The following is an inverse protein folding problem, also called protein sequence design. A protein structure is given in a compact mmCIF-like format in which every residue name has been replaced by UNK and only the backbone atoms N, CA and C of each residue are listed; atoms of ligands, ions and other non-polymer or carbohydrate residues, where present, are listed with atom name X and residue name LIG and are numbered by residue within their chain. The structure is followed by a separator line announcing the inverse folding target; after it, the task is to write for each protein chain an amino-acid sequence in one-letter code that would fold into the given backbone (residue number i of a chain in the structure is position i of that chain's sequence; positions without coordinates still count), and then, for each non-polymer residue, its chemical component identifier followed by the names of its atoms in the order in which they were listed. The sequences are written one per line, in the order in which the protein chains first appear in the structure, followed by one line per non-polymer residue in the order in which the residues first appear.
data_IF_519163197873
#
_entry.id   IF_519163197873
#
_cell.length_a   1.000
_cell.length_b   1.000
_cell.length_c   1.000
_cell.angle_alpha   90.00
_cell.angle_beta   90.00
_cell.angle_gamma   90.00
#
_symmetry.space_group_name_H-M   'P 1'
#
loop_
_entity.id
_entity.type
_entity.pdbx_description
1 polymer ?
#
# COMPACT_ATOMS: atom_id res chain seq x y z
N UNK A 1 -3.20 20.63 -2.21
CA UNK A 1 -3.87 21.66 -1.15
C UNK A 1 -3.34 21.64 0.45
N UNK A 2 -3.63 20.99 1.38
CA UNK A 2 -3.29 21.39 2.71
C UNK A 2 -1.92 21.26 2.91
N UNK A 3 -0.76 20.97 2.09
CA UNK A 3 1.05 21.41 1.97
C UNK A 3 0.91 22.41 1.46
N UNK A 4 0.14 23.31 0.58
CA UNK A 4 0.41 24.48 0.06
C UNK A 4 0.12 25.72 1.37
N UNK A 5 -0.98 25.24 2.27
CA UNK A 5 -1.23 25.59 3.32
C UNK A 5 -0.81 25.48 4.49
N UNK A 6 -0.12 24.50 5.22
CA UNK A 6 1.14 24.40 5.78
C UNK A 6 2.26 24.95 6.09
N UNK A 7 2.90 25.31 4.12
CA UNK A 7 3.77 25.56 4.75
C UNK A 7 3.51 27.05 4.41
N UNK A 8 2.36 28.08 4.09
CA UNK A 8 2.35 29.26 3.81
C UNK A 8 2.54 29.62 5.33
N UNK A 9 1.61 28.54 6.32
CA UNK A 9 1.79 29.02 7.71
C UNK A 9 3.28 29.07 8.36
N UNK A 10 4.01 28.36 7.60
CA UNK A 10 5.87 28.20 8.01
C UNK A 10 6.29 29.28 7.29
N UNK A 11 6.10 29.99 6.39
CA UNK A 11 6.91 31.07 5.55
C UNK A 11 5.75 32.28 6.80
N UNK A 12 4.76 32.40 7.14
CA UNK A 12 4.55 33.36 7.83
C UNK A 12 5.37 33.43 9.61
N UNK A 13 4.79 32.48 10.30
CA UNK A 13 5.65 32.19 10.76
C UNK A 13 7.23 32.74 11.06
N UNK A 14 8.32 32.42 9.85
CA UNK A 14 9.14 33.20 9.57
C UNK A 14 9.21 34.28 9.37
N UNK A 15 8.33 35.20 8.62
CA UNK A 15 8.29 36.71 8.67
C UNK A 15 7.56 37.62 9.87
N UNK A 16 7.08 36.82 10.52
CA UNK A 16 6.93 36.84 11.98
C UNK A 16 7.90 37.63 12.60
N UNK A 17 8.65 36.26 12.83
CA UNK A 17 10.22 36.24 13.48
C UNK A 17 11.29 37.03 12.83
N UNK A 18 10.92 37.44 11.69
CA UNK A 18 12.52 38.40 10.64
C UNK A 18 12.03 39.83 10.90
N UNK A 19 10.70 39.97 11.62
CA UNK A 19 10.07 41.29 11.75
C UNK A 19 10.16 41.47 13.28
N UNK A 20 10.30 40.19 14.24
CA UNK A 20 10.43 40.95 15.57
C UNK A 20 12.13 40.98 15.67
N UNK A 21 12.63 40.68 14.94
CA UNK A 21 14.43 40.92 14.71
C UNK A 21 14.10 42.09 14.63
N UNK A 22 13.82 42.51 13.50
CA UNK A 22 13.75 44.15 12.93
C UNK A 22 13.42 44.95 13.49
N UNK A 23 12.29 44.87 14.97
CA UNK A 23 11.71 45.66 15.41
C UNK A 23 13.05 45.85 17.12
N UNK A 24 13.44 44.47 17.09
CA UNK A 24 14.72 45.28 18.59
C UNK A 24 15.99 45.20 18.10
N UNK A 25 16.39 45.21 16.73
CA UNK A 25 17.37 46.13 16.00
C UNK A 25 17.10 47.35 15.75
N UNK A 26 15.64 47.75 15.30
CA UNK A 26 15.45 49.77 15.09
C UNK A 26 15.63 49.92 16.25
N UNK A 27 14.53 49.25 17.44
CA UNK A 27 14.93 49.52 18.75
C UNK A 27 15.83 49.92 19.35
N UNK A 28 17.00 49.47 19.24
CA UNK A 28 18.12 49.57 19.62
C UNK A 28 18.49 50.64 18.83
N UNK A 29 18.89 50.50 17.41
CA UNK A 29 19.70 51.69 17.11
C UNK A 29 18.74 52.99 17.20
N UNK A 30 17.52 53.10 17.66
CA UNK A 30 16.64 54.47 18.03
C UNK A 30 17.34 54.75 19.10
N UNK A 31 17.02 53.89 20.42
CA UNK A 31 17.59 54.04 21.53
C UNK A 31 19.53 54.45 21.54
N UNK A 32 20.34 54.09 21.42
CA UNK A 32 21.67 54.41 20.84
C UNK A 32 21.84 55.84 19.99
N UNK A 33 20.86 56.07 18.74
CA UNK A 33 20.92 58.06 18.39
C UNK A 33 20.20 58.49 19.66
N UNK A 34 18.63 58.27 19.66
CA UNK A 34 17.81 59.01 20.60
C UNK A 34 19.01 59.54 22.25
N UNK A 35 19.94 58.81 22.53
CA UNK A 35 21.14 58.88 23.56
C UNK A 35 21.86 59.64 23.04
N UNK A 36 22.53 60.02 21.70
CA UNK A 36 23.68 60.66 21.20
C UNK A 36 23.39 61.94 20.12
N UNK A 37 21.90 62.30 19.70
CA UNK A 37 21.65 63.32 18.82
C UNK A 37 20.38 64.05 19.10
N UNK A 38 19.45 63.29 20.60
CA UNK A 38 18.38 63.77 20.53
C UNK A 38 16.92 63.73 19.46
N UNK A 39 16.14 63.85 19.89
CA UNK A 39 14.65 63.52 19.45
C UNK A 39 14.79 63.31 17.02
N UNK A 40 14.45 62.31 16.80
CA UNK A 40 14.45 62.39 15.26
C UNK A 40 13.08 62.10 15.31
N UNK A 41 12.08 62.85 14.77
CA UNK A 41 10.66 61.95 14.20
C UNK A 41 10.71 61.01 13.54
N UNK A 42 11.58 60.95 12.59
CA UNK A 42 11.49 59.91 11.32
C UNK A 42 11.86 58.53 11.65
N UNK A 43 12.59 58.25 12.89
CA UNK A 43 12.96 57.01 13.43
C UNK A 43 10.98 56.24 14.13
N UNK A 44 9.96 57.27 14.04
CA UNK A 44 8.83 56.59 14.29
C UNK A 44 7.96 56.25 13.24
N UNK A 45 8.14 56.91 11.68
CA UNK A 45 7.72 56.16 10.48
C UNK A 45 8.25 54.52 10.60
N UNK A 46 9.43 54.57 10.42
CA UNK A 46 9.91 52.63 10.38
C UNK A 46 9.64 52.01 10.93
N UNK A 47 8.78 52.70 12.62
CA UNK A 47 8.18 51.50 13.66
C UNK A 47 6.85 51.33 13.30
N UNK A 48 6.17 51.87 12.61
CA UNK A 48 4.82 52.18 12.19
C UNK A 48 4.65 51.82 11.07
N UNK A 49 5.62 51.18 9.97
CA UNK A 49 5.07 50.16 8.83
C UNK A 49 5.96 48.52 9.25
N UNK A 50 6.28 48.61 10.58
CA UNK A 50 6.32 47.03 10.74
C UNK A 50 5.48 46.53 11.74
N UNK A 51 4.41 47.94 11.97
CA UNK A 51 3.48 47.11 13.14
C UNK A 51 2.77 47.16 12.01
N UNK A 52 2.35 47.78 10.82
CA UNK A 52 1.28 47.24 9.38
C UNK A 52 1.53 46.04 9.12
N UNK A 53 3.17 45.66 9.09
CA UNK A 53 3.76 44.69 8.33
C UNK A 53 3.17 43.40 8.98
N UNK A 54 3.50 43.41 10.57
CA UNK A 54 2.78 42.72 11.87
C UNK A 54 1.34 41.98 11.68
N UNK A 55 0.56 43.25 11.66
CA UNK A 55 -0.88 43.43 11.55
C UNK A 55 -1.44 42.48 10.23
N UNK A 56 -0.54 42.78 9.00
CA UNK A 56 -0.99 42.25 8.07
C UNK A 56 -1.05 40.46 7.49
N UNK A 57 0.57 40.55 8.23
CA UNK A 57 0.80 38.97 8.59
C UNK A 57 -0.40 38.17 9.62
N UNK A 58 -0.50 38.74 10.50
CA UNK A 58 -1.54 37.84 11.71
C UNK A 58 -2.87 37.94 10.80
N UNK A 59 -3.11 38.98 10.21
CA UNK A 59 -4.19 38.60 9.37
C UNK A 59 -4.48 37.43 8.21
N UNK A 60 -3.24 37.49 7.76
CA UNK A 60 -3.29 36.71 6.80
C UNK A 60 -3.16 35.01 7.35
N UNK A 61 -2.30 34.83 8.33
CA UNK A 61 -2.26 34.12 9.76
C UNK A 61 -3.76 33.12 9.58
N UNK A 62 -4.35 34.27 10.05
CA UNK A 62 -5.87 34.03 10.51
C UNK A 62 -6.86 33.35 9.46
N UNK A 63 -6.80 34.02 8.11
CA UNK A 63 -7.20 33.35 6.88
C UNK A 63 -6.48 31.53 6.14
N UNK A 64 -5.28 31.86 6.31
CA UNK A 64 -4.78 30.64 6.42
C UNK A 64 -5.20 29.75 7.37
N UNK A 65 -5.61 29.45 8.69
CA UNK A 65 -5.91 28.79 10.09
C UNK A 65 -7.38 28.20 9.35
N UNK A 66 -7.90 29.37 9.16
CA UNK A 66 -9.74 29.84 9.09
C UNK A 66 -9.90 28.40 7.29
N UNK A 67 -8.89 28.66 6.10
CA UNK A 67 -8.68 27.38 4.86
C UNK A 67 -8.15 25.98 5.46
N UNK A 68 -7.01 25.98 6.72
CA UNK A 68 -6.94 24.85 7.07
C UNK A 68 -7.96 23.90 7.84
N UNK A 69 -8.71 24.69 8.48
CA UNK A 69 -9.72 23.95 9.29
C UNK A 69 -11.25 23.91 8.67
N UNK A 70 -11.51 24.41 7.57
CA UNK A 70 -12.85 24.34 6.44
C UNK A 70 -12.56 23.49 5.55
N UNK A 71 -11.39 23.08 5.01
CA UNK A 71 -10.38 22.29 4.17
C UNK A 71 -10.28 23.28 2.49
N UNK A 72 -11.16 24.57 3.11
CA UNK A 72 -11.42 25.63 1.82
C UNK A 72 -9.95 26.09 0.89
N UNK A 73 -9.81 25.97 -0.12
CA UNK A 73 -8.73 26.50 -0.69
C UNK A 73 -8.88 28.36 -0.88
N UNK A 74 -7.51 28.85 -0.92
CA UNK A 74 -7.13 30.17 -0.95
C UNK A 74 -7.76 30.94 -2.26
N UNK A 75 -8.42 31.89 -2.75
CA UNK A 75 -8.30 32.24 -3.85
C UNK A 75 -7.34 32.80 -4.98
N UNK A 76 -6.71 32.76 -6.08
CA UNK A 76 -5.36 33.31 -6.34
C UNK A 76 -5.33 34.61 -6.14
N UNK A 77 -6.37 35.30 -6.08
CA UNK A 77 -6.64 36.99 -6.21
C UNK A 77 -5.99 37.40 -4.07
N UNK A 78 -6.07 36.20 -3.76
CA UNK A 78 -5.66 36.40 -2.08
C UNK A 78 -3.92 36.79 -2.42
N UNK A 79 -3.80 35.54 -2.99
CA UNK A 79 -1.99 35.00 -3.50
C UNK A 79 -1.44 36.09 -3.85
N UNK A 80 -2.14 36.90 -5.13
CA UNK A 80 -1.29 37.82 -5.50
C UNK A 80 -1.11 39.23 -4.80
N UNK A 81 -2.09 39.24 -3.99
CA UNK A 81 -2.26 40.67 -3.67
C UNK A 81 -1.93 40.71 -2.17
N UNK A 82 -1.25 39.55 -1.50
CA UNK A 82 -0.49 38.93 -0.12
C UNK A 82 0.88 39.40 -0.64
N UNK A 83 1.59 38.88 -1.85
CA UNK A 83 2.57 38.98 -3.00
C UNK A 83 3.15 40.23 -2.77
N UNK A 84 2.64 41.07 -3.69
CA UNK A 84 2.59 42.64 -3.81
C UNK A 84 2.78 43.18 -2.50
N UNK A 85 1.91 43.17 -2.07
CA UNK A 85 1.51 43.96 -0.73
C UNK A 85 2.87 44.03 0.63
N UNK A 86 3.59 42.15 0.54
CA UNK A 86 4.70 41.91 1.43
C UNK A 86 5.74 42.57 0.60
N UNK A 87 6.15 42.06 -0.53
CA UNK A 87 7.03 42.29 -1.68
C UNK A 87 7.71 43.72 -1.98
N UNK A 88 6.44 44.99 -1.76
CA UNK A 88 6.55 46.26 -2.61
C UNK A 88 7.40 46.96 -0.32
N UNK A 89 7.05 46.37 0.91
CA UNK A 89 7.35 46.75 2.20
C UNK A 89 8.69 47.58 2.24
N UNK A 90 10.02 46.83 1.37
CA UNK A 90 11.41 47.24 1.76
C UNK A 90 11.04 48.73 0.67
N UNK A 91 10.87 48.85 -0.42
CA UNK A 91 10.69 50.13 -1.10
C UNK A 91 10.18 51.48 -0.71
N UNK A 92 8.96 50.85 0.24
CA UNK A 92 8.10 51.84 0.94
C UNK A 92 8.89 52.16 2.02
N UNK A 93 9.68 51.50 2.72
CA UNK A 93 10.55 51.52 3.65
C UNK A 93 11.87 52.52 3.11
N UNK A 94 12.50 52.41 1.77
CA UNK A 94 13.07 53.42 1.25
C UNK A 94 12.57 54.25 0.78
N UNK A 95 11.45 54.80 0.82
CA UNK A 95 11.10 56.15 0.02
C UNK A 95 10.58 56.78 1.80
N UNK A 96 10.43 55.95 2.39
CA UNK A 96 9.97 56.77 3.83
C UNK A 96 10.93 57.59 4.92
N UNK A 97 11.66 56.06 4.02
CA UNK A 97 12.97 56.16 5.72
C UNK A 97 14.34 57.52 5.07
N UNK A 98 14.45 57.53 4.13
CA UNK A 98 15.37 58.09 3.22
C UNK A 98 14.59 59.66 2.96
N UNK A 99 15.19 60.85 3.72
CA UNK A 99 14.68 62.23 3.50
C UNK A 99 16.04 62.42 2.59
N UNK A 100 15.80 63.93 1.91
CA UNK A 100 17.10 64.45 0.97
C UNK A 100 17.86 64.87 1.47
N UNK A 101 18.39 64.96 3.02
CA UNK A 101 19.35 65.39 3.80
C UNK A 101 20.62 64.02 4.37
N UNK A 102 20.02 62.57 3.81
CA UNK A 102 20.31 61.97 4.60
C UNK A 102 21.80 61.40 4.50
N UNK A 103 22.52 60.87 5.18
CA UNK A 103 23.78 60.13 5.13
C UNK A 103 23.85 59.11 4.05
N UNK A 104 24.76 58.98 3.81
CA UNK A 104 25.21 58.09 2.45
C UNK A 104 24.60 56.62 3.32
N UNK A 105 24.93 55.89 3.94
CA UNK A 105 24.11 54.33 4.72
C UNK A 105 22.96 54.67 4.16
N UNK A 106 21.92 55.29 4.02
CA UNK A 106 20.54 55.38 3.38
C UNK A 106 20.04 55.16 1.82
N UNK A 107 20.92 55.19 1.35
CA UNK A 107 20.85 55.25 -0.03
C UNK A 107 20.61 54.06 -0.92
N UNK A 108 19.79 53.92 -2.06
CA UNK A 108 19.02 53.03 -2.66
C UNK A 108 20.29 52.02 -2.43
N UNK A 109 21.46 52.14 -3.06
CA UNK A 109 22.36 51.27 -3.17
C UNK A 109 23.34 50.97 -2.15
N UNK A 110 23.61 51.83 -1.09
CA UNK A 110 23.90 51.05 0.30
C UNK A 110 23.17 50.80 1.43
N UNK A 111 21.66 50.55 0.91
CA UNK A 111 20.94 50.71 2.33
C UNK A 111 20.57 48.72 2.13
N UNK A 112 20.13 48.68 3.43
CA UNK A 112 20.06 47.30 4.09
C UNK A 112 18.95 46.29 3.54
N UNK A 113 17.84 47.50 2.83
CA UNK A 113 16.65 46.88 2.50
C UNK A 113 16.93 46.34 0.91
N UNK A 114 17.90 46.09 0.22
CA UNK A 114 18.36 45.18 -0.93
C UNK A 114 18.00 43.80 -0.31
N UNK A 115 18.85 43.67 0.79
CA UNK A 115 18.91 42.43 1.66
C UNK A 115 17.65 41.71 1.82
N UNK A 116 16.79 42.82 2.55
CA UNK A 116 15.12 42.21 2.78
C UNK A 116 14.47 41.78 1.36
N UNK A 117 14.62 42.50 -0.02
CA UNK A 117 13.80 42.22 -0.63
C UNK A 117 14.32 40.49 -1.50
N UNK A 118 15.85 40.32 -1.23
CA UNK A 118 16.54 38.99 -1.51
C UNK A 118 15.86 37.95 -0.29
N UNK A 119 15.11 38.67 0.99
CA UNK A 119 15.03 37.20 2.00
C UNK A 119 13.41 37.31 1.75
N UNK A 120 12.78 37.94 0.88
CA UNK A 120 11.30 38.00 0.73
C UNK A 120 10.48 37.30 -0.65
N UNK A 121 11.74 37.09 -1.50
CA UNK A 121 11.72 35.93 -2.79
C UNK A 121 12.27 34.94 -2.28
N UNK A 122 13.41 34.90 -1.10
CA UNK A 122 13.63 33.53 -0.28
C UNK A 122 12.37 33.19 -0.55
N UNK A 123 11.53 33.47 0.77
CA UNK A 123 10.48 33.33 1.75
C UNK A 123 9.68 32.78 0.44
N UNK A 124 8.97 33.36 -0.63
CA UNK A 124 8.12 33.48 -1.66
C UNK A 124 7.93 31.71 -2.25
N UNK A 125 9.81 30.72 -2.19
CA UNK A 125 9.55 29.87 -2.33
C UNK A 125 8.62 28.56 -1.57
N UNK A 126 8.55 28.87 -0.52
CA UNK A 126 7.45 28.49 0.54
C UNK A 126 6.18 28.58 0.38
N UNK A 127 5.65 29.31 -0.48
CA UNK A 127 4.41 29.37 -1.06
C UNK A 127 4.18 28.16 -1.88
N UNK A 128 4.84 27.61 -2.45
CA UNK A 128 5.11 26.07 -3.29
C UNK A 128 4.11 26.46 -4.72
N UNK A 129 4.54 27.35 -5.29
CA UNK A 129 3.73 28.29 -6.35
C UNK A 129 4.29 28.82 -7.16
N UNK A 130 5.30 28.15 -7.98
CA UNK A 130 6.35 29.10 -8.71
C UNK A 130 6.22 30.12 -9.25
N UNK A 131 4.97 30.72 -9.90
CA UNK A 131 4.59 32.18 -9.92
C UNK A 131 4.43 32.71 -9.62
N UNK A 132 4.12 32.77 -7.98
CA UNK A 132 4.40 33.55 -6.92
C UNK A 132 5.87 33.99 -6.69
N UNK A 133 6.26 33.17 -6.86
CA UNK A 133 8.03 33.57 -6.45
C UNK A 133 8.47 34.39 -7.56
N UNK A 134 8.09 34.22 -9.11
CA UNK A 134 8.81 35.59 -10.42
C UNK A 134 7.82 36.47 -10.37
N UNK A 135 6.79 36.56 -9.59
CA UNK A 135 5.84 37.79 -9.54
C UNK A 135 6.32 38.58 -8.76
N UNK A 136 6.99 38.08 -7.39
CA UNK A 136 8.27 38.43 -5.72
C UNK A 136 9.00 39.25 -6.18
N UNK A 137 10.16 38.79 -7.42
CA UNK A 137 10.90 39.46 -8.01
C UNK A 137 10.74 40.58 -8.84
N UNK A 138 9.64 40.29 -9.55
CA UNK A 138 9.07 41.19 -10.27
C UNK A 138 8.26 42.59 -10.09
N UNK A 139 7.62 42.44 -8.47
CA UNK A 139 7.64 43.29 -7.66
C UNK A 139 8.68 44.11 -7.02
N UNK A 140 9.65 43.12 -6.18
CA UNK A 140 11.08 43.79 -5.88
C UNK A 140 11.67 44.63 -6.77
N UNK A 141 11.90 44.08 -8.11
CA UNK A 141 12.37 45.05 -8.99
C UNK A 141 11.87 46.39 -9.31
N UNK A 142 10.61 45.86 -9.80
CA UNK A 142 10.10 47.29 -10.18
C UNK A 142 9.79 48.20 -8.70
N UNK A 143 9.66 48.10 -7.50
CA UNK A 143 9.74 48.73 -6.10
C UNK A 143 10.72 49.39 -5.68
N UNK A 144 11.89 48.48 -6.01
CA UNK A 144 13.67 49.19 -5.79
C UNK A 144 14.16 50.07 -7.00
N UNK A 145 13.44 50.03 -8.20
CA UNK A 145 13.64 50.98 -9.00
C UNK A 145 12.60 52.18 -9.13
N UNK A 146 11.79 52.30 -8.73
CA UNK A 146 10.53 53.57 -8.26
C UNK A 146 11.48 54.02 -7.07
N UNK A 147 11.92 53.02 -5.78
CA UNK A 147 12.70 53.88 -5.03
C UNK A 147 13.90 55.21 -5.25
N UNK A 148 14.42 54.14 -6.32
CA UNK A 148 15.62 54.99 -6.98
C UNK A 148 15.48 56.19 -7.99
N UNK A 149 14.25 56.16 -8.33
CA UNK A 149 13.91 57.29 -9.24
C UNK A 149 13.46 58.65 -7.87
N UNK A 150 12.53 57.79 -7.52
CA UNK A 150 11.54 58.73 -6.22
C UNK A 150 12.84 59.64 -5.42
N UNK A 151 14.33 58.73 -5.07
CA UNK A 151 15.59 59.44 -4.86
C UNK A 151 16.18 60.27 -4.96
N UNK A 152 15.79 60.83 -6.83
CA UNK A 152 16.31 61.06 -7.66
C UNK A 152 18.05 60.66 -8.04
N UNK A 153 17.80 59.36 -8.36
CA UNK A 153 18.98 58.76 -8.39
C UNK A 153 20.39 59.19 -7.73
N UNK A 154 20.95 59.30 -6.51
CA UNK A 154 21.74 60.23 -5.70
C UNK A 154 22.69 59.01 -5.01
N UNK A 155 24.11 59.31 -5.96
CA UNK A 155 25.13 58.51 -5.61
C UNK A 155 25.05 58.09 -4.15
N UNK A 156 25.91 57.06 -4.07
CA UNK A 156 26.53 56.80 -2.13
C UNK A 156 27.42 57.40 -1.72
N UNK A 157 28.52 57.86 -3.01
CA UNK A 157 29.70 58.41 -2.38
C UNK A 157 29.75 60.59 -3.09
N UNK A 158 29.71 61.08 -2.33
CA UNK A 158 30.30 62.52 -2.76
C UNK A 158 30.63 62.27 -3.96
N UNK A 159 30.63 63.64 -4.94
CA UNK A 159 31.73 63.00 -5.99
C UNK A 159 31.31 62.06 -7.24
N UNK A 160 30.71 61.35 -7.24
CA UNK A 160 30.16 59.99 -8.08
C UNK A 160 29.23 60.65 -8.95
N UNK A 161 29.00 60.60 -10.13
CA UNK A 161 28.36 61.00 -11.00
C UNK A 161 26.94 60.36 -11.01
N UNK A 162 25.85 61.29 -11.57
CA UNK A 162 24.43 60.30 -11.16
C UNK A 162 24.28 58.75 -11.65
N UNK A 163 25.14 58.86 -13.05
CA UNK A 163 24.93 58.03 -13.74
C UNK A 163 25.40 56.67 -13.46
N UNK A 164 26.65 56.97 -12.36
CA UNK A 164 27.18 55.76 -11.94
C UNK A 164 25.63 54.62 -10.75
N UNK A 165 25.32 55.87 -9.89
CA UNK A 165 24.21 55.32 -9.07
C UNK A 165 22.79 54.56 -10.03
N UNK A 166 22.48 55.41 -11.29
CA UNK A 166 21.59 55.23 -11.59
C UNK A 166 21.66 53.23 -12.10
N UNK A 167 23.45 53.03 -12.87
CA UNK A 167 23.57 51.91 -13.53
C UNK A 167 23.29 50.88 -12.44
N UNK A 168 24.17 51.23 -11.13
CA UNK A 168 24.11 49.99 -10.00
C UNK A 168 22.44 50.39 -9.38
N UNK A 169 21.64 50.71 -9.59
CA UNK A 169 20.38 50.91 -8.88
C UNK A 169 19.54 49.45 -10.24
N UNK A 170 19.74 50.28 -11.34
CA UNK A 170 19.70 49.28 -12.34
C UNK A 170 20.19 47.50 -11.99
N UNK A 171 21.30 47.61 -12.31
CA UNK A 171 21.56 46.35 -12.08
C UNK A 171 21.11 45.51 -10.82
N UNK A 172 21.10 46.23 -9.78
CA UNK A 172 20.42 45.38 -8.63
C UNK A 172 19.10 45.05 -8.75
N UNK A 173 17.95 45.83 -9.76
CA UNK A 173 17.02 45.11 -10.14
C UNK A 173 16.63 44.09 -10.73
N UNK A 174 18.01 44.26 -12.12
CA UNK A 174 17.96 43.19 -12.45
C UNK A 174 18.23 41.90 -11.97
N UNK A 175 19.02 41.88 -10.66
CA UNK A 175 19.38 40.98 -9.93
C UNK A 175 18.18 40.26 -9.45
N UNK A 176 17.12 41.00 -8.90
CA UNK A 176 16.36 40.70 -7.97
C UNK A 176 14.87 40.09 -8.81
N UNK A 177 15.30 40.74 -10.19
CA UNK A 177 14.24 40.44 -11.50
C UNK A 177 14.68 38.43 -11.47
N UNK A 178 15.91 38.05 -11.69
CA UNK A 178 16.65 36.89 -11.94
C UNK A 178 16.20 36.37 -10.65
N UNK A 179 16.69 36.65 -9.37
CA UNK A 179 16.25 35.73 -8.43
C UNK A 179 15.17 35.08 -8.24
N UNK A 180 13.64 36.28 -8.24
CA UNK A 180 13.05 35.49 -8.25
C UNK A 180 12.79 34.93 -9.45
N UNK A 181 12.88 35.01 -10.75
CA UNK A 181 12.85 33.43 -11.54
C UNK A 181 13.11 32.00 -11.49
N UNK A 182 14.77 32.52 -10.69
CA UNK A 182 15.14 31.23 -10.29
C UNK A 182 14.91 30.43 -8.77
N UNK A 183 13.83 31.24 -8.00
CA UNK A 183 13.16 31.00 -7.12
C UNK A 183 11.98 30.54 -7.58
N UNK A 184 11.28 31.08 -8.31
CA UNK A 184 10.49 30.02 -9.31
C UNK A 184 10.56 28.46 -9.99
N UNK A 185 12.01 28.29 -10.67
CA UNK A 185 11.93 27.15 -10.52
C UNK A 185 12.86 26.65 -9.74
N UNK A 186 13.13 26.49 -8.92
CA UNK A 186 13.23 25.99 -7.15
C UNK A 186 12.23 25.73 -6.72
N UNK A 187 11.16 26.72 -6.87
CA UNK A 187 9.84 26.14 -6.45
C UNK A 187 8.92 25.05 -7.11
N UNK A 188 9.15 25.20 -8.44
CA UNK A 188 8.71 23.87 -9.49
C UNK A 188 9.32 22.75 -9.17
N UNK A 189 10.47 22.95 -9.34
CA UNK A 189 11.53 21.56 -8.74
C UNK A 189 10.99 20.97 -7.21
N UNK A 190 11.17 21.83 -6.32
CA UNK A 190 10.23 21.45 -5.01
C UNK A 190 8.88 20.72 -4.79
N UNK A 191 8.05 21.32 -5.34
CA UNK A 191 6.46 21.08 -5.84
C UNK A 191 6.32 19.69 -6.53
N UNK A 192 7.46 19.25 -7.45
CA UNK A 192 7.68 18.13 -8.26
C UNK A 192 7.89 16.93 -7.66
N UNK A 193 9.31 17.55 -6.78
CA UNK A 193 9.78 16.59 -5.80
C UNK A 193 8.59 15.92 -4.48
N UNK A 194 7.57 17.28 -3.90
CA UNK A 194 6.38 16.26 -2.47
C UNK A 194 5.44 15.83 -3.74
N UNK A 195 5.23 16.31 -4.98
CA UNK A 195 3.95 14.85 -5.32
C UNK A 195 4.13 13.89 -5.66
N UNK A 196 5.73 13.74 -6.26
CA UNK A 196 6.52 12.29 -6.62
C UNK A 196 6.00 11.34 -5.11
N UNK A 197 6.58 12.16 -3.86
CA UNK A 197 7.33 11.28 -2.60
C UNK A 197 5.36 11.00 -2.12
N UNK A 198 4.61 12.04 -2.85
CA UNK A 198 3.44 11.91 -1.89
C UNK A 198 2.24 10.48 -2.58
N UNK A 199 2.65 10.56 -3.96
CA UNK A 199 2.11 9.35 -4.94
C UNK A 199 2.82 8.27 -4.38
N UNK A 200 3.99 8.07 -4.26
CA UNK A 200 5.06 6.97 -3.78
C UNK A 200 4.52 6.31 -2.66
N UNK A 201 4.03 7.52 -1.30
CA UNK A 201 3.41 6.65 0.13
C UNK A 201 2.02 6.63 -0.12
N UNK A 202 1.47 7.12 -0.99
CA UNK A 202 0.10 6.44 -1.27
C UNK A 202 -0.20 5.10 -2.28
N UNK A 203 0.60 4.48 -2.91
CA UNK A 203 0.58 3.54 -3.81
C UNK A 203 1.14 2.58 -3.01
N UNK A 204 2.48 3.08 -2.00
CA UNK A 204 2.66 2.22 -0.49
C UNK A 204 1.43 1.42 0.19
N UNK A 205 1.26 2.37 0.32
CA UNK A 205 0.21 2.40 1.62
C UNK A 205 -1.58 1.58 0.99
N UNK A 206 -1.60 1.52 -0.27
CA UNK A 206 -2.62 0.98 -1.13
C UNK A 206 -2.11 -0.65 -0.78
N UNK A 207 -0.59 -0.54 -1.23
CA UNK A 207 -0.46 -2.25 -1.57
C UNK A 207 -0.09 -2.82 0.01
N UNK A 208 0.20 -2.38 1.13
CA UNK A 208 0.13 -2.95 1.98
C UNK A 208 -0.94 -3.22 2.75
N UNK A 209 -2.08 -2.53 2.46
CA UNK A 209 -3.71 -2.87 2.68
C UNK A 209 -3.82 -4.17 1.97
N UNK A 210 -3.65 -4.12 0.43
CA UNK A 210 -3.84 -5.04 0.00
C UNK A 210 -3.23 -6.35 0.13
N UNK A 211 -2.32 -6.08 0.74
CA UNK A 211 -1.13 -7.51 1.40
C UNK A 211 -2.12 -7.78 2.22
N UNK A 212 -2.67 -7.00 3.64
CA UNK A 212 -2.85 -7.44 4.60
C UNK A 212 -4.05 -8.07 4.15
N UNK A 213 -4.99 -7.96 3.56
CA UNK A 213 -6.56 -8.23 3.27
C UNK A 213 -6.40 -9.92 2.72
N UNK A 214 -5.22 -9.71 1.74
CA UNK A 214 -5.03 -11.36 1.53
C UNK A 214 -4.15 -12.34 2.77
N UNK A 215 -3.50 -12.04 3.56
CA UNK A 215 -2.85 -12.81 4.92
C UNK A 215 -3.88 -12.76 5.86
N UNK A 216 -5.19 -11.76 5.97
CA UNK A 216 -6.61 -12.43 6.78
C UNK A 216 -7.02 -13.11 5.85
N UNK A 217 -7.35 -13.28 4.51
CA UNK A 217 -8.05 -14.38 3.59
C UNK A 217 -7.35 -15.72 4.01
N UNK A 218 -5.93 -15.96 4.07
CA UNK A 218 -4.90 -17.11 3.98
C UNK A 218 -5.28 -17.41 5.62
N UNK A 219 -5.30 -16.79 6.60
CA UNK A 219 -5.79 -17.36 7.96
C UNK A 219 -6.71 -17.79 8.05
N UNK A 220 -8.19 -17.11 7.42
CA UNK A 220 -9.44 -17.58 7.55
C UNK A 220 -9.35 -19.15 6.65
N UNK A 221 -8.95 -19.38 5.85
CA UNK A 221 -8.55 -20.39 4.90
C UNK A 221 -8.15 -21.65 5.91
N UNK A 222 -7.22 -21.17 6.52
CA UNK A 222 -5.77 -21.95 7.41
C UNK A 222 -6.75 -22.66 8.50
N UNK A 223 -7.71 -21.36 9.01
CA UNK A 223 -8.12 -22.10 10.41
C UNK A 223 -9.76 -23.05 9.83
N UNK A 224 -10.12 -23.38 8.58
CA UNK A 224 -11.33 -24.19 7.98
C UNK A 224 -10.80 -25.17 7.86
N UNK A 225 -9.24 -25.66 7.76
CA UNK A 225 -9.07 -26.70 7.67
C UNK A 225 -8.70 -27.48 8.88
N UNK A 226 -8.90 -28.71 9.12
CA UNK A 226 -8.26 -29.69 9.90
C UNK A 226 -7.52 -29.36 11.04
N UNK A 227 -6.96 -29.13 12.01
CA UNK A 227 -5.59 -28.32 12.73
C UNK A 227 -5.39 -30.25 13.44
N UNK A 228 -5.77 -30.92 13.64
CA UNK A 228 -5.56 -32.47 13.90
C UNK A 228 -5.88 -33.72 13.12
N UNK A 229 -5.32 -34.42 13.26
CA UNK A 229 -5.45 -35.74 12.31
C UNK A 229 -6.76 -36.45 13.34
N UNK A 230 -7.49 -36.75 12.58
CA UNK A 230 -9.05 -37.56 12.71
C UNK A 230 -8.24 -39.54 13.42
N UNK A 231 -9.15 -39.35 14.10
CA UNK A 231 -8.88 -41.05 14.73
C UNK A 231 -10.46 -41.55 14.89
N UNK A 232 -10.68 -42.83 14.13
CA UNK A 232 -11.78 -43.70 14.68
C UNK A 232 -11.72 -45.19 14.84
N UNK A 233 -12.16 -45.60 15.32
CA UNK A 233 -12.18 -47.09 15.89
C UNK A 233 -11.47 -48.00 14.32
N UNK A 234 -10.01 -48.14 14.31
CA UNK A 234 -9.58 -48.97 13.36
C UNK A 234 -8.83 -48.59 11.97
N UNK A 235 -8.83 -46.95 12.46
CA UNK A 235 -8.20 -45.89 11.20
C UNK A 235 -7.59 -44.76 11.98
N UNK A 236 -6.49 -44.50 11.22
CA UNK A 236 -5.83 -43.22 11.41
C UNK A 236 -5.85 -42.21 10.02
N UNK A 237 -6.65 -41.24 10.87
CA UNK A 237 -6.60 -40.32 8.86
C UNK A 237 -5.82 -38.78 9.44
N UNK A 238 -4.77 -38.58 8.50
CA UNK A 238 -4.58 -36.65 8.29
C UNK A 238 -4.29 -36.91 7.36
N UNK A 239 -4.17 -35.36 6.91
CA UNK A 239 -4.54 -34.43 5.95
C UNK A 239 -3.28 -32.97 5.95
N UNK A 240 -3.09 -32.60 4.79
CA UNK A 240 -2.03 -31.48 4.57
C UNK A 240 -2.92 -30.76 3.71
N UNK A 241 -2.43 -29.61 3.65
CA UNK A 241 -2.17 -28.64 2.69
C UNK A 241 -1.32 -27.50 2.29
N UNK A 242 -0.79 -27.19 1.17
CA UNK A 242 0.26 -25.84 0.97
C UNK A 242 -0.20 -25.30 0.16
N UNK A 243 -1.01 -24.16 0.04
CA UNK A 243 -1.25 -23.70 -0.99
C UNK A 243 0.14 -22.51 -2.34
N UNK A 244 -0.22 -22.79 -3.34
CA UNK A 244 0.89 -22.13 -4.47
C UNK A 244 0.92 -20.76 -4.15
N UNK A 245 -0.13 -20.09 -3.86
CA UNK A 245 -0.40 -18.78 -3.71
C UNK A 245 -0.40 -18.47 -2.61
N UNK A 246 -0.92 -17.24 -2.32
CA UNK A 246 -0.91 -17.25 -0.55
C UNK A 246 -2.46 -17.42 0.04
N UNK A 247 -3.61 -18.12 -0.82
CA UNK A 247 -4.56 -18.33 -0.59
C UNK A 247 -4.94 -19.74 -1.99
N UNK A 248 -5.31 -20.95 -2.07
CA UNK A 248 -5.87 -22.13 -2.76
C UNK A 248 -7.11 -21.89 -2.61
N UNK A 249 -7.66 -22.49 -3.91
CA UNK A 249 -8.63 -23.91 -4.00
C UNK A 249 -8.56 -25.10 -3.71
N UNK A 250 -8.06 -25.40 -3.10
CA UNK A 250 -7.86 -26.65 -2.15
C UNK A 250 -8.34 -26.70 -0.46
N UNK A 251 -9.05 -27.71 -0.35
CA UNK A 251 -9.50 -27.84 1.06
C UNK A 251 -9.39 -29.82 0.87
N UNK A 252 -9.35 -29.91 2.25
CA UNK A 252 -9.92 -30.97 2.99
C UNK A 252 -10.69 -31.01 4.21
N UNK A 253 -11.57 -31.92 4.63
CA UNK A 253 -12.08 -32.15 5.57
C UNK A 253 -12.51 -33.95 6.23
N UNK A 254 -12.84 -33.47 7.05
CA UNK A 254 -13.78 -34.68 7.65
C UNK A 254 -14.79 -34.42 9.19
N UNK A 255 -16.06 -34.71 9.21
CA UNK A 255 -16.67 -35.16 10.02
C UNK A 255 -17.26 -36.17 10.69
N UNK A 256 -17.81 -35.69 11.58
CA UNK A 256 -18.46 -37.18 12.88
C UNK A 256 -19.94 -37.22 11.83
N UNK A 257 -20.01 -38.87 11.59
CA UNK A 257 -21.60 -38.37 11.38
C UNK A 257 -22.65 -38.92 12.74
N UNK A 258 -23.60 -38.81 12.76
CA UNK A 258 -24.71 -39.05 13.87
C UNK A 258 -25.00 -40.13 14.14
N UNK A 259 -24.42 -41.36 12.92
CA UNK A 259 -24.34 -42.69 13.33
C UNK A 259 -23.09 -43.27 14.02
N UNK A 260 -22.13 -42.14 14.18
CA UNK A 260 -20.31 -42.71 14.67
C UNK A 260 -19.62 -42.37 13.28
N UNK A 261 -20.00 -43.14 12.15
CA UNK A 261 -19.34 -43.05 11.18
C UNK A 261 -18.21 -41.69 10.50
N UNK A 262 -17.77 -41.18 10.41
CA UNK A 262 -16.45 -40.51 9.77
C UNK A 262 -16.29 -40.44 8.43
N UNK A 263 -17.10 -39.29 7.74
CA UNK A 263 -16.45 -38.76 6.43
C UNK A 263 -15.53 -37.80 6.31
N UNK A 264 -14.62 -38.07 5.29
CA UNK A 264 -13.68 -37.43 5.08
C UNK A 264 -13.87 -37.06 3.61
N UNK A 265 -13.23 -35.61 3.12
CA UNK A 265 -13.72 -35.03 1.68
C UNK A 265 -12.89 -34.32 1.50
N UNK A 266 -12.12 -34.52 0.44
CA UNK A 266 -11.14 -33.61 -0.42
C UNK A 266 -11.64 -33.00 -1.60
N UNK A 267 -11.63 -31.32 -1.87
CA UNK A 267 -11.66 -30.52 -2.94
C UNK A 267 -10.66 -30.02 -3.93
N UNK A 268 -10.84 -29.88 -4.81
CA UNK A 268 -10.11 -28.52 -5.69
C UNK A 268 -10.95 -27.74 -6.55
N UNK A 269 -10.73 -26.39 -6.38
CA UNK A 269 -11.65 -25.48 -7.29
C UNK A 269 -10.98 -24.79 -8.06
N UNK A 270 -10.93 -24.84 -9.56
CA UNK A 270 -10.32 -24.54 -10.20
C UNK A 270 -9.62 -23.39 -10.13
N UNK A 271 -8.66 -22.77 -10.87
CA UNK A 271 -8.04 -21.87 -10.29
C UNK A 271 -7.12 -21.69 -9.22
N UNK A 272 -6.84 -20.62 -8.58
CA UNK A 272 -5.57 -20.00 -7.55
C UNK A 272 -5.91 -18.79 -6.95
N UNK A 273 -5.63 -18.29 -5.73
CA UNK A 273 -5.86 -17.14 -5.83
C UNK A 273 -7.17 -17.06 -4.53
N UNK A 274 -7.65 -15.68 -4.05
CA UNK A 274 -8.67 -15.37 -3.39
C UNK A 274 -10.27 -16.36 -3.67
N UNK A 275 -10.22 -16.01 -5.30
CA UNK A 275 -11.36 -16.34 -5.12
C UNK A 275 -12.20 -17.97 -5.49
N UNK A 276 -11.36 -18.95 -6.04
CA UNK A 276 -11.05 -20.13 -5.72
C UNK A 276 -11.25 -20.43 -4.62
N UNK A 277 -10.71 -19.99 -2.79
CA UNK A 277 -10.64 -20.08 -1.89
C UNK A 277 -11.98 -19.64 -0.86
N UNK A 278 -12.27 -18.72 -1.88
CA UNK A 278 -13.79 -18.49 -1.30
C UNK A 278 -14.86 -19.75 -2.00
N UNK A 279 -14.74 -19.89 -2.94
CA UNK A 279 -15.28 -21.21 -3.22
C UNK A 279 -15.38 -22.63 -2.68
N UNK A 280 -14.13 -22.76 -2.54
CA UNK A 280 -13.89 -23.94 -1.68
C UNK A 280 -14.79 -23.77 -0.17
N UNK A 281 -14.37 -22.72 0.21
CA UNK A 281 -14.88 -22.37 1.44
C UNK A 281 -16.56 -22.67 1.20
N UNK A 282 -17.13 -22.05 0.24
CA UNK A 282 -18.78 -22.87 0.08
C UNK A 282 -18.86 -24.13 0.02
N UNK A 283 -17.81 -24.58 -1.02
CA UNK A 283 -18.23 -26.52 -1.30
C UNK A 283 -18.02 -26.95 0.10
N UNK A 284 -16.94 -26.71 1.09
CA UNK A 284 -16.58 -27.53 2.36
C UNK A 284 -18.28 -27.15 2.80
N UNK A 285 -18.74 -26.25 2.90
CA UNK A 285 -19.98 -25.87 3.49
C UNK A 285 -21.16 -26.75 3.14
N UNK A 286 -21.43 -26.62 2.19
CA UNK A 286 -22.58 -27.52 1.29
C UNK A 286 -21.98 -28.65 1.67
N UNK A 287 -20.65 -29.46 1.85
CA UNK A 287 -20.37 -30.71 2.05
C UNK A 287 -20.80 -31.01 3.72
N UNK A 288 -20.13 -29.97 4.32
CA UNK A 288 -20.87 -30.13 5.71
C UNK A 288 -22.21 -30.88 5.88
N UNK A 289 -23.07 -29.40 5.21
CA UNK A 289 -24.56 -29.61 5.53
C UNK A 289 -25.20 -31.00 4.58
N UNK A 290 -25.05 -31.30 3.39
CA UNK A 290 -25.05 -32.37 2.71
C UNK A 290 -24.70 -33.79 3.69
N UNK A 291 -23.96 -34.25 3.96
CA UNK A 291 -23.23 -34.96 4.73
C UNK A 291 -24.34 -35.08 6.27
N UNK A 292 -24.65 -34.07 7.15
CA UNK A 292 -25.51 -33.98 8.06
C UNK A 292 -27.26 -34.58 7.39
N UNK A 293 -27.50 -33.97 6.55
CA UNK A 293 -29.02 -34.12 5.65
C UNK A 293 -29.33 -35.75 5.35
N UNK A 294 -28.08 -36.50 4.53
CA UNK A 294 -27.80 -37.81 3.81
C UNK A 294 -26.38 -38.32 3.90
N UNK A 295 -26.98 -39.76 5.12
CA UNK A 295 -25.27 -40.02 4.96
C UNK A 295 -25.31 -41.26 3.91
N UNK A 296 -26.00 -41.32 2.74
CA UNK A 296 -25.48 -42.06 1.15
C UNK A 296 -24.91 -41.44 0.53
N UNK A 297 -23.49 -41.51 -0.12
CA UNK A 297 -22.80 -41.01 -0.60
C UNK A 297 -23.29 -40.07 -1.84
N UNK A 298 -23.94 -40.83 -2.92
CA UNK A 298 -24.68 -40.40 -4.53
C UNK A 298 -25.42 -39.24 -4.16
N UNK A 299 -26.25 -39.36 -2.69
CA UNK A 299 -27.17 -38.12 -2.80
C UNK A 299 -26.83 -37.44 -1.67
N UNK A 300 -25.66 -37.04 -1.30
CA UNK A 300 -25.09 -36.46 -0.47
C UNK A 300 -24.13 -35.58 -1.60
N UNK A 301 -23.47 -36.08 -2.43
CA UNK A 301 -22.63 -35.12 -3.68
C UNK A 301 -23.80 -34.65 -4.69
N UNK A 302 -24.69 -35.51 -5.47
CA UNK A 302 -25.80 -34.74 -5.79
C UNK A 302 -26.12 -33.71 -5.28
N UNK A 303 -26.68 -33.13 -4.33
CA UNK A 303 -26.52 -32.06 -3.45
C UNK A 303 -25.83 -31.24 -3.26
N UNK A 304 -24.64 -31.41 -2.85
CA UNK A 304 -23.66 -30.45 -3.08
C UNK A 304 -23.24 -30.09 -4.77
N UNK A 305 -23.42 -30.54 -5.89
CA UNK A 305 -22.98 -30.46 -7.19
C UNK A 305 -23.97 -29.93 -7.24
N UNK A 306 -25.47 -29.33 -7.20
CA UNK A 306 -26.55 -28.49 -7.08
C UNK A 306 -26.33 -27.20 -6.62
N UNK A 307 -26.34 -27.59 -5.55
CA UNK A 307 -25.76 -26.04 -4.15
C UNK A 307 -24.73 -25.08 -4.93
N UNK A 308 -23.37 -26.30 -5.27
CA UNK A 308 -22.34 -25.56 -5.73
C UNK A 308 -22.57 -24.88 -7.00
N UNK A 309 -22.99 -25.70 -8.42
CA UNK A 309 -23.29 -25.72 -9.37
C UNK A 309 -24.61 -23.75 -9.36
N UNK A 310 -24.97 -23.98 -8.70
CA UNK A 310 -25.88 -22.85 -8.50
C UNK A 310 -25.04 -20.84 -8.28
N UNK A 311 -23.71 -21.53 -7.48
CA UNK A 311 -22.87 -20.37 -7.05
C UNK A 311 -21.44 -20.48 -8.03
N UNK A 312 -21.22 -21.42 -8.82
CA UNK A 312 -19.83 -21.14 -9.69
C UNK A 312 -20.43 -20.64 -11.15
N UNK A 313 -19.48 -19.86 -11.46
CA UNK A 313 -19.47 -18.99 -12.93
C UNK A 313 -19.23 -19.88 -13.92
N UNK A 314 -19.64 -18.84 -15.11
CA UNK A 314 -19.27 -19.89 -16.03
C UNK A 314 -17.78 -20.59 -16.43
N UNK A 315 -17.81 -21.97 -16.56
CA UNK A 315 -16.09 -22.09 -17.24
C UNK A 315 -15.43 -23.02 -15.70
N UNK A 316 -15.82 -22.31 -14.49
CA UNK A 316 -15.48 -23.10 -13.40
C UNK A 316 -16.31 -24.18 -12.73
N UNK A 317 -15.37 -25.43 -12.24
CA UNK A 317 -15.80 -26.66 -12.05
C UNK A 317 -14.89 -27.05 -10.83
N UNK A 318 -15.43 -27.90 -9.57
CA UNK A 318 -14.50 -28.15 -8.35
C UNK A 318 -14.22 -30.01 -8.75
N UNK A 319 -13.24 -30.32 -8.35
CA UNK A 319 -13.64 -31.94 -7.96
C UNK A 319 -13.30 -32.29 -6.97
N UNK A 320 -13.76 -33.09 -6.20
CA UNK A 320 -14.69 -33.28 -5.34
C UNK A 320 -14.25 -35.30 -4.62
N UNK A 321 -13.87 -35.43 -3.76
CA UNK A 321 -13.90 -36.75 -3.19
C UNK A 321 -14.49 -36.53 -1.66
N UNK A 322 -15.63 -37.86 -1.96
CA UNK A 322 -15.71 -37.98 -0.31
C UNK A 322 -15.60 -39.86 0.16
N UNK A 323 -15.45 -40.03 1.75
CA UNK A 323 -14.90 -41.75 1.71
C UNK A 323 -15.33 -41.72 3.10
N UNK A 324 -16.51 -42.77 3.36
CA UNK A 324 -16.79 -42.93 4.50
C UNK A 324 -16.15 -43.99 5.19
N UNK A 325 -15.64 -44.05 6.22
CA UNK A 325 -14.95 -45.24 7.33
C UNK A 325 -16.05 -45.54 8.52
N UNK A 326 -16.74 -47.03 8.45
CA UNK A 326 -17.55 -47.52 9.53
C UNK A 326 -16.32 -47.88 10.62
N UNK A 327 -16.81 -47.43 12.18
CA UNK A 327 -15.96 -47.73 13.05
C UNK A 327 -16.07 -49.21 13.45
N UNK A 328 -17.30 -50.11 13.33
CA UNK A 328 -17.36 -51.58 13.57
C UNK A 328 -17.35 -51.92 12.36
N UNK A 329 -16.76 -51.91 11.34
CA UNK A 329 -16.66 -52.51 9.89
C UNK A 329 -15.24 -52.57 9.68
N UNK A 330 -14.30 -53.13 8.52
CA UNK A 330 -13.13 -52.87 7.90
C UNK A 330 -13.62 -52.19 6.82
N UNK A 331 -14.99 -52.12 6.66
CA UNK A 331 -15.06 -51.42 4.98
C UNK A 331 -15.56 -49.70 5.42
N UNK A 332 -14.82 -49.12 4.08
CA UNK A 332 -14.25 -47.84 3.53
C UNK A 332 -15.69 -47.86 2.21
N UNK A 333 -16.70 -46.94 2.29
CA UNK A 333 -17.06 -46.66 0.75
C UNK A 333 -16.72 -45.06 0.33
N UNK A 334 -16.14 -45.30 -1.02
CA UNK A 334 -15.31 -44.05 -1.27
C UNK A 334 -16.60 -43.57 -2.98
N UNK A 335 -16.57 -42.06 -3.00
CA UNK A 335 -17.59 -42.10 -4.14
C UNK A 335 -16.57 -39.98 -4.41
N UNK A 336 -16.52 -40.19 -5.87
CA UNK A 336 -15.02 -38.92 -6.37
C UNK A 336 -16.11 -38.20 -7.62
N UNK A 337 -16.42 -37.30 -7.72
CA UNK A 337 -16.58 -36.31 -8.45
C UNK A 337 -15.52 -35.64 -9.53
N UNK A 338 -14.82 -36.21 -10.64
CA UNK A 338 -13.72 -35.93 -11.23
C UNK A 338 -12.35 -35.50 -10.51
N UNK A 339 -12.38 -35.91 -9.07
CA UNK A 339 -11.28 -35.90 -8.29
C UNK A 339 -10.15 -37.62 -8.98
N UNK A 340 -9.10 -37.69 -8.90
CA UNK A 340 -8.28 -38.94 -9.20
C UNK A 340 -7.39 -38.78 -9.70
N UNK A 341 -6.18 -39.21 -10.01
CA UNK A 341 -6.22 -40.75 -9.41
C UNK A 341 -6.20 -41.25 -8.01
N UNK A 342 -7.03 -41.49 -7.03
CA UNK A 342 -6.73 -42.06 -5.98
C UNK A 342 -6.15 -43.37 -5.75
N UNK A 343 -4.99 -43.54 -4.76
CA UNK A 343 -4.32 -44.44 -4.68
C UNK A 343 -4.61 -45.33 -3.54
N UNK A 344 -4.85 -46.83 -3.93
CA UNK A 344 -4.90 -47.76 -2.55
C UNK A 344 -3.60 -48.53 -2.60
N UNK A 345 -3.10 -48.42 -1.28
CA UNK A 345 -2.04 -50.07 -1.07
C UNK A 345 -2.69 -50.91 -0.73
N UNK A 346 -2.15 -52.15 -0.50
CA UNK A 346 -2.61 -53.52 -0.05
C UNK A 346 -1.38 -53.74 1.01
N UNK A 347 -1.20 -53.51 2.21
CA UNK A 347 -0.05 -54.64 2.95
C UNK A 347 0.57 -55.83 2.34
N UNK A 348 -1.12 -56.84 2.49
CA UNK A 348 -0.49 -58.11 2.25
C UNK A 348 -0.53 -58.56 1.06
N UNK A 349 -0.53 -57.65 0.22
CA UNK A 349 -0.27 -58.18 -1.42
C UNK A 349 1.00 -57.29 -1.73
N UNK A 350 1.61 -56.27 -0.89
CA UNK A 350 2.69 -55.20 -1.27
C UNK A 350 2.18 -54.33 -2.80
N UNK A 351 1.07 -54.34 -2.97
CA UNK A 351 0.56 -53.74 -4.67
C UNK A 351 -0.17 -52.89 -4.25
N UNK A 352 -0.24 -51.61 -5.24
CA UNK A 352 -1.13 -50.41 -5.46
C UNK A 352 -1.92 -50.55 -6.33
N UNK A 353 -3.09 -49.88 -6.52
CA UNK A 353 -4.15 -50.21 -7.29
C UNK A 353 -4.27 -48.19 -7.34
N UNK A 354 -4.93 -47.88 -8.89
CA UNK A 354 -5.54 -47.17 -8.78
C UNK A 354 -6.27 -46.92 -9.26
N UNK A 355 -6.97 -45.56 -8.79
CA UNK A 355 -8.89 -45.60 -9.11
C UNK A 355 -9.05 -44.67 -9.49
N UNK A 356 -9.76 -44.79 -10.58
CA UNK A 356 -10.36 -43.27 -11.54
C UNK A 356 -11.43 -42.68 -11.13
N UNK A 357 -11.79 -41.86 -11.29
CA UNK A 357 -12.90 -40.87 -10.65
C UNK A 357 -14.46 -41.57 -10.93
N UNK A 358 -15.46 -41.47 -10.03
CA UNK A 358 -16.77 -41.89 -10.94
C UNK A 358 -17.76 -41.06 -11.61
N UNK A 359 -17.25 -39.57 -11.55
CA UNK A 359 -18.22 -39.16 -12.46
C UNK A 359 -17.35 -37.88 -12.81
N UNK A 360 -17.88 -36.74 -13.41
CA UNK A 360 -17.64 -35.60 -14.07
C UNK A 360 -17.46 -34.58 -12.69
N UNK A 361 -16.63 -33.80 -12.65
CA UNK A 361 -16.70 -32.61 -11.84
C UNK A 361 -17.79 -32.10 -11.51
N UNK A 362 -18.19 -31.49 -9.90
CA UNK A 362 -19.15 -30.45 -9.87
C UNK A 362 -19.46 -29.30 -10.70
N UNK A 363 -20.25 -28.73 -10.94
CA UNK A 363 -20.82 -27.42 -11.92
C UNK A 363 -20.24 -27.73 -13.55
N UNK A 364 -19.64 -28.70 -13.88
CA UNK A 364 -20.27 -29.52 -15.12
C UNK A 364 -21.13 -30.00 -15.61
N UNK A 365 -22.20 -30.73 -15.22
CA UNK A 365 -23.38 -30.97 -15.54
C UNK A 365 -24.28 -30.22 -14.54
N UNK A 366 -26.02 -30.11 -14.63
CA UNK A 366 -26.48 -29.80 -13.59
C UNK A 366 -27.03 -30.84 -12.91
N UNK A 367 -26.85 -31.95 -12.82
CA UNK A 367 -26.85 -33.45 -12.08
C UNK A 367 -25.91 -34.24 -12.22
N UNK A 368 -25.73 -34.70 -10.84
CA UNK A 368 -24.66 -35.35 -10.71
C UNK A 368 -24.74 -37.17 -10.75
N UNK A 369 -24.09 -37.64 -12.05
CA UNK A 369 -24.62 -39.24 -11.99
C UNK A 369 -22.90 -39.87 -12.42
N UNK A 370 -22.31 -40.23 -10.90
CA UNK A 370 -21.60 -41.02 -10.83
C UNK A 370 -21.74 -42.42 -10.90
N UNK A 371 -20.59 -43.53 -11.30
CA UNK A 371 -20.76 -44.57 -11.29
C UNK A 371 -21.18 -45.16 -9.99
N UNK A 372 -21.47 -46.41 -9.54
CA UNK A 372 -21.85 -47.01 -8.42
C UNK A 372 -20.03 -46.07 -7.93
N UNK A 373 -20.55 -46.55 -5.94
CA UNK A 373 -19.15 -45.73 -4.86
C UNK A 373 -18.57 -47.46 -4.52
N UNK A 374 -17.19 -47.38 -4.25
CA UNK A 374 -16.13 -48.10 -4.42
C UNK A 374 -16.17 -48.05 -2.80
N UNK A 375 -16.33 -49.66 -3.12
CA UNK A 375 -16.59 -50.45 -1.11
C UNK A 375 -15.24 -50.97 -1.42
N UNK A 376 -14.29 -50.93 -0.32
CA UNK A 376 -13.34 -51.45 -0.29
C UNK A 376 -13.03 -51.64 1.58
N UNK A 377 -12.65 -53.38 1.31
CA UNK A 377 -12.14 -54.05 2.54
C UNK A 377 -10.83 -53.78 3.02
N UNK A 378 -10.81 -52.92 4.19
CA UNK A 378 -8.85 -52.71 4.04
C UNK A 378 -8.52 -53.77 5.34
N UNK A 379 -7.60 -54.37 5.14
CA UNK A 379 -6.83 -54.93 6.45
C UNK A 379 -5.81 -54.22 7.15
N UNK A 380 -5.57 -54.43 7.86
CA UNK A 380 -4.01 -53.56 8.77
C UNK A 380 -2.86 -53.56 8.15
N UNK A 381 -2.79 -52.21 8.57
CA UNK A 381 -1.45 -51.18 7.65
C UNK A 381 -2.17 -51.03 6.01
N UNK A 382 -2.94 -51.34 5.22
CA UNK A 382 -3.45 -50.83 4.10
C UNK A 382 -3.58 -49.13 4.27
N UNK A 383 -3.34 -48.46 3.03
CA UNK A 383 -3.38 -47.27 2.83
C UNK A 383 -4.38 -46.43 1.71
N UNK A 384 -5.05 -45.53 2.11
CA UNK A 384 -5.86 -44.90 0.88
C UNK A 384 -5.66 -43.29 1.09
N UNK A 385 -4.80 -42.78 -0.13
CA UNK A 385 -4.50 -41.69 -0.44
C UNK A 385 -5.30 -41.21 -1.39
N UNK A 386 -5.70 -40.18 -0.90
CA UNK A 386 -6.10 -38.75 -1.74
C UNK A 386 -5.43 -37.86 -1.60
N UNK A 387 -4.73 -36.98 -3.15
CA UNK A 387 -4.02 -36.30 -3.44
C UNK A 387 -4.60 -35.67 -4.71
N UNK A 388 -4.69 -34.09 -5.00
CA UNK A 388 -4.84 -32.92 -5.44
C UNK A 388 -3.88 -33.17 -6.87
N UNK A 389 -4.35 -32.61 -7.99
CA UNK A 389 -2.80 -33.27 -9.03
C UNK A 389 -1.75 -32.07 -9.16
N UNK A 390 -1.66 -31.30 -8.21
CA UNK A 390 -0.31 -30.53 -8.07
C UNK A 390 0.60 -31.81 -7.06
N UNK A 391 0.73 -32.84 -6.62
CA UNK A 391 0.93 -33.77 -5.76
C UNK A 391 2.09 -34.30 -7.07
N UNK A 392 1.31 -34.74 -8.35
CA UNK A 392 1.70 -35.15 -9.66
C UNK A 392 2.34 -34.75 -10.96
N UNK A 393 1.65 -33.55 -11.10
CA UNK A 393 1.81 -32.95 -12.24
C UNK A 393 3.17 -31.96 -11.74
N UNK A 394 3.55 -31.63 -11.00
CA UNK A 394 4.49 -30.42 -10.57
C UNK A 394 6.27 -31.21 -11.20
N UNK A 395 6.08 -30.36 -12.08
CA UNK A 395 7.35 -30.79 -12.95
C UNK A 395 9.08 -30.21 -12.48
N UNK A 396 9.56 -30.77 -12.72
CA UNK A 396 11.34 -30.59 -12.34
C UNK A 396 12.10 -29.72 -13.38
N UNK A 397 12.87 -29.01 -13.57
CA UNK A 397 13.76 -28.49 -14.18
C UNK A 397 13.67 -29.18 -16.16
N UNK A 398 13.57 -30.29 -15.96
CA UNK A 398 13.52 -30.56 -17.17
C UNK A 398 12.07 -31.17 -18.16
N UNK A 399 11.18 -30.78 -17.12
CA UNK A 399 9.91 -30.98 -17.79
C UNK A 399 8.83 -32.18 -17.70
N UNK A 400 9.71 -32.80 -16.77
CA UNK A 400 9.35 -34.25 -16.14
C UNK A 400 8.50 -34.01 -15.10
N UNK A 401 7.18 -34.72 -14.76
CA UNK A 401 6.09 -34.36 -13.97
C UNK A 401 6.59 -35.48 -12.85
N UNK A 402 6.38 -35.40 -11.59
CA UNK A 402 6.62 -36.37 -10.13
C UNK A 402 6.12 -37.81 -10.28
N UNK A 403 4.57 -37.54 -10.81
CA UNK A 403 3.83 -38.63 -11.10
C UNK A 403 3.53 -39.88 -9.77
N UNK A 404 2.26 -40.52 -10.70
CA UNK A 404 1.92 -41.78 -9.26
C UNK A 404 2.79 -42.74 -9.36
N UNK A 405 3.93 -43.47 -10.20
CA UNK A 405 5.24 -44.33 -9.99
C UNK A 405 6.16 -43.84 -8.49
N UNK A 406 6.30 -42.58 -8.30
CA UNK A 406 7.12 -42.00 -7.15
C UNK A 406 6.32 -41.53 -6.29
N UNK A 407 5.12 -41.56 -6.14
CA UNK A 407 4.06 -41.32 -4.92
C UNK A 407 3.90 -42.75 -4.49
N UNK A 408 3.99 -43.73 -5.41
CA UNK A 408 3.67 -45.35 -4.74
C UNK A 408 5.34 -45.85 -4.22
N UNK A 409 6.24 -45.32 -4.49
CA UNK A 409 7.43 -45.68 -4.24
C UNK A 409 7.46 -44.59 -2.67
N UNK A 410 7.37 -43.74 -2.42
CA UNK A 410 7.33 -43.20 -1.34
C UNK A 410 6.35 -43.72 -0.51
N UNK A 411 5.19 -43.96 -0.67
CA UNK A 411 4.13 -44.46 0.07
C UNK A 411 4.49 -46.09 0.64
N UNK A 412 5.12 -46.82 -0.30
CA UNK A 412 5.78 -47.89 -0.06
C UNK A 412 7.00 -48.08 1.48
N UNK A 413 7.98 -47.12 0.65
CA UNK A 413 8.44 -47.25 1.93
C UNK A 413 8.47 -46.35 2.93
N UNK A 414 7.17 -45.32 2.68
CA UNK A 414 6.78 -44.95 4.55
C UNK A 414 5.53 -45.34 5.20
N UNK A 415 5.24 -47.15 4.76
CA UNK A 415 3.61 -47.68 5.11
C UNK A 415 3.60 -47.85 6.15
N UNK A 416 5.02 -48.04 7.17
CA UNK A 416 4.77 -48.50 8.31
C UNK A 416 4.30 -47.03 9.52
N UNK A 417 5.28 -45.85 8.56
CA UNK A 417 4.93 -44.11 9.64
C UNK A 417 3.55 -44.11 9.73
N UNK A 418 3.05 -43.07 10.78
CA UNK A 418 1.93 -42.76 11.01
C UNK A 418 1.82 -41.62 9.47
N UNK A 419 -0.13 -41.82 9.39
CA UNK A 419 -0.28 -41.00 8.33
C UNK A 419 0.11 -39.95 7.58
N UNK A 420 0.91 -38.89 8.98
CA UNK A 420 0.79 -37.47 8.73
C UNK A 420 2.69 -36.98 8.36
N UNK A 421 3.09 -38.61 9.09
CA UNK A 421 4.68 -38.54 8.61
C UNK A 421 4.97 -39.00 6.77
N UNK A 422 4.22 -40.05 6.85
CA UNK A 422 3.97 -40.48 5.38
C UNK A 422 3.64 -39.21 4.17
N UNK A 423 2.81 -38.57 4.34
CA UNK A 423 2.50 -36.90 3.97
C UNK A 423 3.59 -36.41 4.04
N UNK A 424 4.43 -35.56 5.42
CA UNK A 424 5.82 -35.32 5.44
C UNK A 424 7.05 -35.53 4.25
N UNK A 425 6.97 -36.95 4.31
CA UNK A 425 7.74 -37.44 3.29
C UNK A 425 7.89 -37.79 1.97
N UNK A 426 6.09 -37.52 1.72
CA UNK A 426 6.09 -37.26 0.06
C UNK A 426 6.28 -35.81 -0.35
N UNK A 427 5.74 -34.79 0.58
CA UNK A 427 6.01 -33.74 0.49
C UNK A 427 8.09 -33.24 -0.06
N UNK A 428 8.46 -34.06 1.10
CA UNK A 428 9.85 -33.87 1.23
C UNK A 428 10.47 -34.23 -0.54
N UNK A 429 10.09 -35.50 -0.47
CA UNK A 429 10.31 -36.34 -1.85
C UNK A 429 10.02 -35.16 -3.05
N UNK A 430 8.51 -34.71 -3.20
CA UNK A 430 8.14 -33.85 -3.84
C UNK A 430 9.70 -32.51 -4.11
N UNK A 431 9.53 -31.84 -3.27
CA UNK A 431 10.41 -30.92 -3.26
C UNK A 431 12.11 -31.35 -4.03
N UNK A 432 12.36 -32.27 -2.93
CA UNK A 432 13.93 -33.02 -3.50
C UNK A 432 13.96 -33.40 -5.16
N UNK A 433 12.54 -33.90 -5.84
CA UNK A 433 12.23 -33.98 -7.08
C UNK A 433 12.32 -32.77 -8.19
N UNK A 434 11.66 -31.97 -7.64
CA UNK A 434 11.78 -30.55 -8.46
C UNK A 434 12.97 -29.27 -8.90
N UNK A 435 13.67 -29.58 -7.55
CA UNK A 435 14.99 -29.07 -7.88
C UNK A 435 14.68 -27.53 -7.63
N UNK A 436 13.45 -26.55 -6.62
CA UNK A 436 13.54 -25.33 -6.91
C UNK A 436 12.35 -24.72 -7.62
N UNK A 437 12.04 -25.55 -8.74
CA UNK A 437 10.97 -25.20 -9.48
C UNK A 437 9.70 -24.28 -8.58
N UNK A 438 9.20 -23.79 -9.43
CA UNK A 438 7.98 -22.52 -8.63
C UNK A 438 6.95 -23.33 -8.66
N UNK A 439 6.42 -23.85 -7.17
CA UNK A 439 4.55 -24.29 -7.31
C UNK A 439 3.61 -23.31 -8.20
N UNK A 440 3.08 -24.64 -9.00
CA UNK A 440 2.11 -23.90 -9.78
C UNK A 440 0.53 -24.41 -9.65
N UNK A 441 0.45 -24.85 -8.28
CA UNK A 441 -0.77 -25.53 -8.57
C UNK A 441 -0.79 -26.22 -7.14
N UNK A 442 -1.67 -26.42 -6.11
CA UNK A 442 -2.07 -26.35 -4.72
C UNK A 442 -1.57 -27.97 -4.28
N UNK A 443 -1.51 -28.11 -3.31
CA UNK A 443 -0.55 -29.30 -2.82
C UNK A 443 -1.82 -29.64 -1.96
N UNK A 444 -2.70 -31.10 -2.03
CA UNK A 444 -3.13 -31.25 -0.42
C UNK A 444 -3.33 -32.97 -0.85
N UNK A 445 -3.00 -33.68 0.01
CA UNK A 445 -3.21 -35.08 0.75
C UNK A 445 -3.60 -35.29 1.60
N UNK A 446 -4.14 -36.37 1.74
CA UNK A 446 -5.34 -37.14 2.49
C UNK A 446 -4.97 -38.01 2.53
N UNK A 447 -4.59 -38.97 3.42
CA UNK A 447 -4.39 -40.31 3.75
C UNK A 447 -4.98 -41.08 4.97
N UNK A 448 -5.61 -42.07 4.48
CA UNK A 448 -6.52 -42.55 5.62
C UNK A 448 -5.60 -44.54 5.38
N UNK A 449 -5.16 -44.76 6.50
CA UNK A 449 -4.25 -45.87 7.14
C UNK A 449 -5.30 -46.75 7.99
N UNK A 450 -5.74 -48.14 7.84
CA UNK A 450 -5.75 -49.24 8.54
C UNK A 450 -5.05 -49.63 9.45
N UNK A 451 -6.04 -49.81 10.74
CA UNK A 451 -4.51 -50.21 12.01
C UNK A 451 -4.65 -51.61 12.42
#
# INVERSE_FOLDING_TARGET
HKAELHSERLRIFGVLSFSAVCILVTGFHVFVIHTATGRDPRLWGGSCLIFVVLGFEYWTLRKVNWALQTESGLPVKFWIYSTILETSVPGWALAFLVSKEIDPIYRPVASPALLVFFILIIMSTLRLKPWISTISGVVASVSYLCAGWYLGWRPPFPGTPPSVAQSSVTLNAITLLLAGIVAGLITAQIRKHIQVALREAQTQRKLEAAQHDVQVARSIQKWLLPQEPAYIAGFQIAGWNQPADDTGGDYFDWERLTDGRLVISLADVTGHGIGPALLAAVCRAYARSSFRVSQDLPVALEHINQALGADLTTGRFATFVAAICCPRCPDIEILSAGQGPFIIYSRSQDQFTEMKAHGLPFGILPSFHPDPPTRLQLSGGDLVLFATDGFFEWENVRGEEFGTKRTQDVLRASRDLAPQEIIANLYESVLDFVHGTKQQDDLTAVIIKRM
#
